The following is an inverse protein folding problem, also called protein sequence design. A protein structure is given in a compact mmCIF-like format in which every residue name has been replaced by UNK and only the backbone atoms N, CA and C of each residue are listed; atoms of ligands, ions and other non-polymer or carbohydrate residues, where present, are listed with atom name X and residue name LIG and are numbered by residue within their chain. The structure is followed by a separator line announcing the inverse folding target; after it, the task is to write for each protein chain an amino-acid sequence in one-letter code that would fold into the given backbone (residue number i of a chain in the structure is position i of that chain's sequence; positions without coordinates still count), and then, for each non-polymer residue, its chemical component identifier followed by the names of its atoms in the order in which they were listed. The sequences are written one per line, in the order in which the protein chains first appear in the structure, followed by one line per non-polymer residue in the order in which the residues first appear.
data_IF_195983277348
#
_entry.id   IF_195983277348
#
_cell.length_a   1.000
_cell.length_b   1.000
_cell.length_c   1.000
_cell.angle_alpha   90.00
_cell.angle_beta   90.00
_cell.angle_gamma   90.00
#
_symmetry.space_group_name_H-M   'P 1'
#
loop_
_entity.id
_entity.type
_entity.pdbx_description
1 polymer ?
#
# COMPACT_ATOMS: atom_id res chain seq x y z
N UNK A 1 -15.68 -11.10 -6.36
CA UNK A 1 -15.38 -11.22 -5.04
C UNK A 1 -13.84 -10.06 -5.40
N UNK A 2 -14.14 -9.19 -4.35
CA UNK A 2 -13.13 -8.17 -4.70
C UNK A 2 -12.32 -8.18 -3.04
N UNK A 3 -12.06 -9.05 -2.26
CA UNK A 3 -11.41 -9.28 -1.42
C UNK A 3 -10.83 -10.37 -1.20
N UNK A 4 -9.58 -10.85 -0.44
CA UNK A 4 -9.32 -12.09 -0.35
C UNK A 4 -8.95 -12.02 1.37
N UNK A 5 -9.50 -12.82 1.85
CA UNK A 5 -9.60 -13.41 3.65
C UNK A 5 -7.98 -14.32 3.73
N UNK A 6 -7.44 -13.15 4.31
CA UNK A 6 -5.90 -13.57 4.91
C UNK A 6 -6.00 -13.57 6.72
N UNK A 7 -5.06 -14.78 6.97
CA UNK A 7 -4.78 -15.05 8.17
C UNK A 7 -3.16 -15.42 8.50
N UNK A 8 -2.43 -14.44 8.90
CA UNK A 8 -1.33 -14.31 9.72
C UNK A 8 -1.15 -15.36 10.91
N UNK A 9 -0.17 -16.24 10.70
CA UNK A 9 -0.02 -17.35 12.14
C UNK A 9 1.23 -17.08 12.15
N UNK A 10 1.87 -16.82 13.63
CA UNK A 10 2.94 -16.65 14.13
C UNK A 10 3.72 -18.35 14.60
N UNK A 11 4.41 -19.24 13.99
CA UNK A 11 4.74 -20.60 14.01
C UNK A 11 6.57 -20.46 14.74
N UNK A 12 7.16 -18.79 14.60
CA UNK A 12 8.45 -18.16 14.56
C UNK A 12 8.51 -18.73 16.49
N UNK A 13 9.86 -18.68 16.65
CA UNK A 13 10.53 -18.82 18.01
C UNK A 13 11.36 -17.52 18.34
N UNK A 14 10.30 -16.34 18.24
CA UNK A 14 10.57 -15.10 18.28
C UNK A 14 10.20 -14.39 19.81
N UNK A 15 11.53 -14.67 20.27
CA UNK A 15 11.36 -13.85 22.05
C UNK A 15 10.95 -12.53 22.33
N UNK A 16 11.39 -11.75 21.33
CA UNK A 16 11.20 -9.88 20.99
C UNK A 16 9.73 -9.53 21.03
N UNK A 17 8.77 -10.38 20.71
CA UNK A 17 7.68 -9.96 19.96
C UNK A 17 7.80 -8.84 19.04
N UNK A 18 8.51 -9.09 18.32
CA UNK A 18 8.51 -8.01 16.83
C UNK A 18 7.13 -8.29 16.06
N UNK A 19 7.07 -6.94 15.36
CA UNK A 19 6.03 -6.25 14.60
C UNK A 19 6.11 -7.31 13.15
N UNK A 20 5.42 -7.17 12.65
CA UNK A 20 5.30 -8.33 11.17
C UNK A 20 5.10 -6.82 10.07
N UNK A 21 5.20 -6.35 8.93
CA UNK A 21 4.78 -5.27 8.67
C UNK A 21 4.48 -5.94 6.99
N UNK A 22 3.42 -5.55 6.43
CA UNK A 22 3.02 -5.88 5.11
C UNK A 22 2.64 -4.55 4.25
N UNK A 23 3.30 -4.45 2.91
CA UNK A 23 3.43 -3.51 2.54
C UNK A 23 3.10 -3.85 0.57
N UNK A 24 3.17 -2.99 0.17
CA UNK A 24 2.94 -2.87 -1.59
C UNK A 24 4.22 -1.96 -2.47
N UNK A 25 4.92 -2.34 -3.16
CA UNK A 25 5.63 -1.46 -3.69
C UNK A 25 5.05 -0.67 -4.74
N UNK A 26 4.88 0.30 -5.19
CA UNK A 26 4.85 0.58 -6.83
C UNK A 26 5.38 0.66 -7.87
N UNK A 27 4.68 -0.33 -8.83
CA UNK A 27 5.62 -1.08 -10.05
C UNK A 27 5.46 0.30 -10.97
N UNK A 28 4.90 1.17 -10.70
CA UNK A 28 4.89 2.15 -11.99
C UNK A 28 6.33 3.47 -11.57
N UNK A 29 6.86 3.08 -10.72
CA UNK A 29 8.22 4.12 -10.34
C UNK A 29 9.41 3.34 -10.24
N UNK A 30 10.51 3.33 -10.38
CA UNK A 30 11.78 2.33 -9.97
C UNK A 30 12.63 2.50 -8.71
N UNK A 31 12.35 3.81 -7.39
CA UNK A 31 13.26 3.70 -6.60
C UNK A 31 13.26 4.76 -5.61
N UNK A 32 11.89 5.74 -5.93
CA UNK A 32 12.04 7.39 -5.21
C UNK A 32 10.34 7.28 -4.25
N UNK A 33 9.82 6.44 -4.74
CA UNK A 33 8.45 5.90 -3.92
C UNK A 33 8.40 5.10 -2.70
N UNK A 34 8.29 6.30 -1.71
CA UNK A 34 8.55 5.45 -0.09
C UNK A 34 7.07 4.13 -0.41
N UNK A 35 7.43 3.63 0.18
CA UNK A 35 6.34 2.37 0.79
C UNK A 35 5.85 2.90 1.55
N UNK A 36 4.75 2.29 2.75
CA UNK A 36 3.87 2.49 3.13
C UNK A 36 3.56 1.54 3.84
N UNK A 37 3.96 1.37 5.26
CA UNK A 37 3.46 0.28 6.36
C UNK A 37 1.98 0.04 6.22
N UNK A 38 1.48 -0.58 5.21
CA UNK A 38 0.17 -0.86 5.16
C UNK A 38 -0.98 -1.56 6.03
N UNK A 39 -0.64 -2.65 6.61
CA UNK A 39 -0.59 -3.17 7.79
C UNK A 39 0.33 -3.34 8.93
N UNK A 40 0.36 -3.24 9.96
CA UNK A 40 1.64 -4.03 10.91
C UNK A 40 0.53 -4.58 11.83
N UNK A 41 1.24 -5.53 12.11
CA UNK A 41 0.73 -6.61 13.42
C UNK A 41 1.57 -6.74 14.43
N UNK A 42 0.94 -6.42 15.68
CA UNK A 42 1.94 -6.06 16.42
C UNK A 42 1.27 -6.95 17.48
N UNK A 43 2.05 -7.53 18.59
CA UNK A 43 1.75 -8.75 19.92
C UNK A 43 1.26 -9.93 19.22
N UNK A 44 1.37 -9.99 18.15
CA UNK A 44 1.38 -12.01 17.81
C UNK A 44 1.97 -13.19 18.40
N UNK A 45 1.46 -13.48 19.26
CA UNK A 45 2.80 -14.24 20.19
C UNK A 45 2.65 -15.75 19.78
N UNK A 46 3.64 -16.46 20.15
CA UNK A 46 3.66 -18.20 19.31
C UNK A 46 2.45 -18.81 19.45
N UNK A 47 2.30 -19.04 18.28
CA UNK A 47 0.49 -19.91 18.12
C UNK A 47 -0.34 -18.89 17.79
N UNK A 48 -0.21 -18.18 18.44
CA UNK A 48 -1.38 -17.06 17.93
C UNK A 48 -1.17 -16.67 16.47
N UNK A 49 -2.43 -16.00 16.13
CA UNK A 49 -3.03 -15.84 14.47
C UNK A 49 -3.72 -14.52 14.28
N UNK A 50 -3.71 -13.67 13.30
CA UNK A 50 -4.12 -12.08 13.30
C UNK A 50 -5.03 -12.46 12.18
N UNK A 51 -6.09 -12.21 11.71
CA UNK A 51 -7.23 -11.99 10.61
C UNK A 51 -7.20 -10.87 10.16
N UNK A 52 -6.84 -10.86 8.36
CA UNK A 52 -7.20 -9.69 8.15
C UNK A 52 -7.48 -9.93 6.34
N UNK A 53 -8.62 -8.55 6.27
CA UNK A 53 -8.77 -8.63 4.37
C UNK A 53 -8.00 -7.78 3.80
N UNK A 54 -7.29 -8.52 2.27
CA UNK A 54 -6.57 -7.45 1.39
C UNK A 54 -8.18 -7.47 0.70
N UNK A 55 -8.40 -5.73 0.68
CA UNK A 55 -9.29 -5.46 -0.70
C UNK A 55 -8.39 -5.20 -2.08
N UNK A 56 -9.45 -5.72 -3.01
CA UNK A 56 -8.68 -4.69 -4.06
C UNK A 56 -8.90 -3.56 -4.16
N UNK A 57 -10.30 -2.94 -4.18
CA UNK A 57 -10.16 -1.98 -3.73
C UNK A 57 -9.30 -0.64 -3.32
N UNK A 58 -9.23 0.33 -4.27
CA UNK A 58 -8.65 1.58 -4.09
C UNK A 58 -8.89 3.19 -4.05
N UNK A 59 -8.53 3.52 -3.06
CA UNK A 59 -8.81 5.16 -3.11
C UNK A 59 -7.70 6.32 -3.29
N UNK A 60 -8.43 7.27 -3.76
CA UNK A 60 -6.94 8.43 -4.08
C UNK A 60 -7.52 9.89 -3.39
N UNK A 61 -6.44 10.88 -2.83
CA UNK A 61 -6.54 11.76 -2.59
C UNK A 61 -5.17 12.72 -2.88
N UNK A 62 -5.50 14.09 -2.69
CA UNK A 62 -4.50 15.28 -2.68
C UNK A 62 -4.47 15.61 -1.50
N UNK A 63 -3.18 16.13 -1.40
CA UNK A 63 -3.06 17.36 -0.27
C UNK A 63 -1.69 18.37 -0.27
N UNK A 64 -1.91 18.95 0.58
CA UNK A 64 -1.37 19.99 0.14
C UNK A 64 -0.18 20.41 1.05
N UNK A 65 0.63 21.81 0.98
CA UNK A 65 1.76 21.59 1.59
C UNK A 65 1.41 22.34 3.03
N UNK A 66 -0.12 22.74 3.46
CA UNK A 66 -0.57 23.38 5.09
C UNK A 66 -1.24 22.14 5.75
N UNK A 67 -1.23 20.99 4.86
CA UNK A 67 -1.50 19.99 5.59
C UNK A 67 -2.84 19.27 5.41
N UNK A 68 -3.66 20.21 4.57
CA UNK A 68 -4.69 19.56 3.69
C UNK A 68 -4.92 18.71 2.95
N UNK A 69 -5.70 17.65 2.80
CA UNK A 69 -6.55 16.88 1.51
C UNK A 69 -7.91 17.28 1.51
N UNK A 70 -7.82 16.51 0.18
CA UNK A 70 -9.21 16.57 -0.84
C UNK A 70 -9.82 15.08 -0.05
N UNK A 71 -11.32 14.86 -0.16
CA UNK A 71 -12.00 13.63 0.03
C UNK A 71 -11.59 12.11 -1.05
N UNK A 72 -11.43 11.38 0.05
CA UNK A 72 -11.10 10.13 -1.00
C UNK A 72 -11.93 9.83 -2.02
N UNK A 73 -11.75 9.15 -3.03
CA UNK A 73 -12.25 8.84 -4.53
C UNK A 73 -11.87 7.38 -4.80
N UNK A 74 -12.93 6.43 -5.16
CA UNK A 74 -12.55 5.42 -5.10
C UNK A 74 -12.24 5.46 -6.80
N UNK A 75 -11.01 4.49 -6.98
CA UNK A 75 -10.02 3.93 -7.62
C UNK A 75 -9.83 2.96 -8.43
N UNK A 76 -9.80 2.97 -9.66
CA UNK A 76 -9.42 1.48 -10.31
C UNK A 76 -8.48 1.65 -11.46
N UNK A 77 -7.68 0.68 -11.57
CA UNK A 77 -6.40 0.96 -13.10
C UNK A 77 -7.50 0.91 -14.03
N UNK A 78 -6.93 2.04 -14.41
CA UNK A 78 -7.06 2.84 -16.06
C UNK A 78 -7.60 3.94 -15.61
N UNK A 79 -8.04 4.85 -14.37
CA UNK A 79 -8.78 5.48 -13.71
C UNK A 79 -7.50 6.98 -13.81
N UNK A 80 -7.89 8.07 -14.57
CA UNK A 80 -6.75 9.36 -14.25
C UNK A 80 -7.78 10.60 -13.64
N UNK A 81 -7.26 11.51 -12.27
CA UNK A 81 -7.51 12.14 -11.57
C UNK A 81 -6.89 13.16 -11.85
N UNK A 82 -7.44 14.39 -11.82
CA UNK A 82 -7.14 15.82 -12.00
C UNK A 82 -7.22 16.59 -10.98
N UNK A 83 -6.46 17.36 -10.31
CA UNK A 83 -6.61 18.62 -9.52
C UNK A 83 -6.24 19.76 -10.16
N UNK A 84 -7.89 20.63 -9.85
CA UNK A 84 -7.48 21.34 -10.68
C UNK A 84 -8.22 22.48 -9.73
N UNK A 85 -8.51 24.01 -10.17
CA UNK A 85 -9.00 24.82 -9.19
C UNK A 85 -10.18 25.42 -9.65
N UNK A 86 -11.14 25.13 -9.22
CA UNK A 86 -12.17 26.12 -9.73
C UNK A 86 -13.15 27.08 -8.79
N UNK A 87 -14.72 27.36 -8.78
CA UNK A 87 -15.28 28.34 -8.09
C UNK A 87 -15.32 27.89 -6.98
N UNK A 88 -14.46 26.72 -6.06
CA UNK A 88 -15.04 26.16 -4.95
C UNK A 88 -13.69 26.66 -4.34
N UNK A 89 -12.55 26.06 -4.90
CA UNK A 89 -11.33 26.18 -4.76
C UNK A 89 -10.67 25.34 -5.36
N UNK A 90 -9.56 24.15 -4.97
CA UNK A 90 -8.55 23.35 -5.26
C UNK A 90 -9.19 21.80 -5.68
N UNK A 91 -9.60 21.43 -6.06
CA UNK A 91 -10.74 20.43 -6.53
C UNK A 91 -10.27 18.99 -6.88
N UNK A 92 -10.06 17.69 -6.53
CA UNK A 92 -9.77 16.72 -6.61
C UNK A 92 -10.92 15.81 -7.80
N UNK A 93 -10.77 15.67 -8.45
CA UNK A 93 -11.89 15.15 -9.49
C UNK A 93 -11.44 14.18 -10.30
N UNK A 94 -12.58 13.29 -10.67
CA UNK A 94 -12.58 12.23 -12.12
C UNK A 94 -12.59 12.87 -13.12
N UNK A 95 -11.39 12.49 -14.07
CA UNK A 95 -11.55 12.71 -15.51
C UNK A 95 -12.06 11.76 -16.48
N UNK A 96 -12.68 12.30 -17.66
CA UNK A 96 -12.88 11.36 -18.58
C UNK A 96 -11.81 10.69 -19.79
N UNK A 97 -10.42 11.17 -19.16
CA UNK A 97 -10.02 10.70 -20.07
C UNK A 97 -9.43 9.38 -19.78
N UNK A 98 -8.52 8.27 -19.87
CA UNK A 98 -7.96 7.37 -19.51
C UNK A 98 -6.54 7.72 -19.12
N UNK A 99 -5.84 6.83 -18.53
CA UNK A 99 -4.22 6.37 -18.12
C UNK A 99 -3.61 6.08 -19.23
N UNK A 100 -2.64 6.40 -19.17
CA UNK A 100 -1.27 6.18 -20.38
C UNK A 100 -1.46 4.81 -20.83
N UNK A 101 -1.70 4.47 -19.57
CA UNK A 101 -1.34 2.76 -19.60
C UNK A 101 -2.94 2.25 -18.38
N UNK A 102 -3.32 1.18 -19.05
CA UNK A 102 -4.71 0.90 -18.38
C UNK A 102 -4.18 -0.06 -16.96
N UNK A 103 -2.98 -0.28 -16.75
CA UNK A 103 -2.82 -0.70 -15.46
C UNK A 103 -2.63 0.14 -14.09
N UNK A 104 -2.86 1.61 -14.59
CA UNK A 104 -2.06 2.43 -13.83
C UNK A 104 -3.58 3.47 -13.28
N UNK A 105 -3.14 3.95 -11.84
CA UNK A 105 -4.01 5.35 -11.21
C UNK A 105 -3.08 6.39 -11.77
N UNK A 106 -3.76 7.05 -12.20
CA UNK A 106 -2.80 8.77 -12.51
C UNK A 106 -3.45 9.86 -11.65
N UNK A 107 -2.75 10.62 -10.75
CA UNK A 107 -2.87 11.93 -10.38
C UNK A 107 -2.33 12.96 -10.94
N UNK A 108 -3.05 13.92 -11.59
CA UNK A 108 -2.32 15.08 -11.80
C UNK A 108 -2.90 16.54 -11.74
N UNK A 109 -1.64 17.12 -11.55
CA UNK A 109 -1.49 18.68 -11.29
C UNK A 109 -1.65 19.59 -11.89
N UNK A 110 -3.09 20.04 -12.28
CA UNK A 110 -3.16 20.67 -13.20
C UNK A 110 -4.03 22.68 -12.81
N UNK A 111 -3.43 22.32 -11.05
CA UNK A 111 -3.58 23.90 -10.52
C UNK A 111 -1.99 24.57 -11.64
N UNK A 112 -2.40 25.84 -11.34
CA UNK A 112 -1.17 27.33 -12.28
C UNK A 112 0.25 26.75 -11.00
N UNK A 113 -0.23 26.65 -9.69
CA UNK A 113 0.76 27.26 -8.57
C UNK A 113 0.68 26.14 -7.24
N UNK A 114 1.60 25.47 -6.58
CA UNK A 114 1.72 24.81 -5.67
C UNK A 114 1.56 23.40 -5.64
N UNK A 115 2.38 22.92 -5.38
CA UNK A 115 2.78 21.08 -5.36
C UNK A 115 1.35 20.69 -4.42
N UNK A 116 0.87 19.00 -5.12
CA UNK A 116 0.75 18.60 -4.16
C UNK A 116 1.30 17.10 -4.11
N UNK A 117 0.91 16.81 -2.70
CA UNK A 117 0.80 15.06 -2.46
C UNK A 117 -0.30 14.44 -3.33
N UNK A 118 0.63 13.17 -4.35
CA UNK A 118 -0.48 12.38 -4.58
C UNK A 118 -0.77 11.51 -3.69
N UNK A 119 -2.17 10.95 -2.86
CA UNK A 119 -2.08 9.59 -1.87
C UNK A 119 -2.80 8.43 -2.22
N UNK A 120 -2.32 7.46 -2.56
CA UNK A 120 -3.68 6.17 -2.81
C UNK A 120 -3.56 5.63 -1.59
N UNK A 121 -4.91 4.85 -1.54
CA UNK A 121 -5.00 4.24 0.15
C UNK A 121 -5.80 2.79 -0.24
N UNK A 122 -5.38 1.58 0.42
CA UNK A 122 -6.42 0.36 0.19
C UNK A 122 -7.11 -0.04 1.55
N UNK A 123 -7.93 -0.15 1.74
CA UNK A 123 -9.29 -0.42 3.02
C UNK A 123 -8.63 0.70 3.74
N UNK A 124 -8.62 2.01 3.12
CA UNK A 124 -8.97 3.15 4.08
C UNK A 124 -7.34 3.70 4.40
N UNK A 125 -6.64 2.82 4.72
CA UNK A 125 -4.86 2.83 5.01
C UNK A 125 -3.98 3.17 3.71
N UNK A 126 -3.53 4.17 4.18
CA UNK A 126 -1.98 4.56 3.10
C UNK A 126 -1.07 4.07 2.70
N UNK A 127 -1.57 3.37 1.20
CA UNK A 127 -0.62 2.65 0.46
C UNK A 127 0.69 2.93 -0.38
N UNK A 128 0.91 3.95 -0.70
CA UNK A 128 1.64 4.82 -1.26
C UNK A 128 1.57 6.36 -1.56
N UNK A 129 2.57 6.75 -1.22
CA UNK A 129 2.67 8.29 -2.00
C UNK A 129 3.42 9.05 -2.60
N UNK A 130 3.02 9.55 -3.41
CA UNK A 130 3.68 10.93 -4.16
C UNK A 130 4.09 12.17 -3.55
N UNK A 131 4.93 12.76 -2.94
CA UNK A 131 5.35 13.93 -2.15
C UNK A 131 4.97 14.74 -2.63
N UNK A 132 5.70 15.14 -4.02
CA UNK A 132 5.40 16.35 -4.79
C UNK A 132 5.51 16.03 -6.24
N UNK A 133 4.20 16.54 -6.62
CA UNK A 133 3.52 16.34 -7.79
C UNK A 133 3.71 17.90 -7.83
N UNK A 134 4.32 18.50 -8.84
CA UNK A 134 4.38 20.16 -9.38
C UNK A 134 3.21 20.05 -10.69
N UNK A 135 3.09 21.29 -10.45
CA UNK A 135 2.23 21.75 -11.53
C UNK A 135 2.49 21.31 -12.88
N UNK A 136 1.60 20.58 -13.87
CA UNK A 136 1.16 20.27 -15.41
C UNK A 136 2.23 18.36 -15.03
N UNK A 137 2.42 18.35 -13.76
CA UNK A 137 3.46 17.08 -13.77
C UNK A 137 2.10 15.91 -13.33
N UNK A 138 2.61 14.65 -13.14
CA UNK A 138 1.60 13.69 -12.90
C UNK A 138 2.45 12.54 -11.79
N UNK A 139 1.63 11.67 -10.64
CA UNK A 139 1.83 10.98 -10.16
C UNK A 139 1.12 9.51 -10.33
N UNK A 140 1.93 8.47 -10.87
CA UNK A 140 1.14 7.03 -11.26
C UNK A 140 1.48 6.33 -10.36
N UNK A 141 0.45 5.15 -9.98
CA UNK A 141 0.48 4.52 -9.27
C UNK A 141 -0.16 2.59 -9.85
N UNK A 142 0.66 1.79 -9.79
CA UNK A 142 0.67 0.67 -10.18
C UNK A 142 0.61 -0.79 -9.21
N UNK A 143 -0.02 -1.17 -8.88
CA UNK A 143 0.07 -2.06 -7.77
C UNK A 143 -0.45 -3.90 -8.64
N UNK A 144 0.46 -4.96 -8.10
CA UNK A 144 0.76 -6.17 -8.48
C UNK A 144 -0.31 -6.55 -7.23
N UNK A 145 -0.87 -7.99 -8.21
CA UNK A 145 -1.67 -8.64 -6.97
C UNK A 145 -0.78 -9.70 -5.99
N UNK A 146 0.37 -8.79 -5.52
CA UNK A 146 1.64 -9.33 -4.47
C UNK A 146 1.54 -8.47 -3.24
N UNK A 147 2.06 -8.99 -2.16
CA UNK A 147 2.31 -7.88 -1.00
C UNK A 147 4.05 -8.28 -0.84
N UNK A 148 4.47 -7.35 0.81
CA UNK A 148 5.83 -7.21 0.81
C UNK A 148 5.65 -7.89 2.34
N UNK A 149 6.64 -8.65 3.12
CA UNK A 149 6.19 -9.09 4.30
C UNK A 149 7.58 -9.14 4.61
N UNK A 150 7.29 -8.76 5.86
CA UNK A 150 8.94 -9.07 7.16
C UNK A 150 8.87 -8.39 8.28
N UNK A 151 9.73 -9.09 9.05
CA UNK A 151 9.97 -8.57 10.79
C UNK A 151 10.53 -7.20 10.78
N UNK A 152 10.32 -6.26 11.50
CA UNK A 152 10.83 -5.14 11.85
C UNK A 152 10.37 -4.52 13.36
N UNK A 153 10.81 -3.56 13.53
CA UNK A 153 10.95 -3.16 15.14
C UNK A 153 10.50 -1.63 15.09
N UNK A 154 9.20 -1.03 15.57
CA UNK A 154 9.33 0.24 15.48
C UNK A 154 8.67 1.49 14.54
N UNK A 155 7.92 0.63 14.16
CA UNK A 155 7.28 0.97 12.74
C UNK A 155 5.59 0.93 12.74
N UNK A 156 4.77 2.47 12.66
CA UNK A 156 3.57 2.36 12.75
C UNK A 156 2.58 1.72 11.55
N UNK A 157 1.26 1.70 11.57
CA UNK A 157 0.69 1.20 10.68
C UNK A 157 0.42 2.84 9.64
N UNK A 158 0.47 2.93 8.38
CA UNK A 158 0.29 3.97 8.14
C UNK A 158 1.44 4.92 7.71
N UNK A 159 2.87 4.50 8.66
CA UNK A 159 3.96 4.94 8.04
C UNK A 159 5.08 5.03 6.98
N UNK A 160 5.16 6.04 6.28
CA UNK A 160 6.21 6.15 5.22
C UNK A 160 7.38 5.12 5.73
N UNK A 161 7.68 4.50 5.11
CA UNK A 161 9.29 3.40 5.36
C UNK A 161 10.06 4.03 4.33
N UNK A 162 11.06 4.01 4.64
CA UNK A 162 12.60 4.61 4.13
C UNK A 162 13.28 3.30 3.25
N UNK A 163 14.32 4.09 2.49
CA UNK A 163 14.55 2.84 1.33
C UNK A 163 15.33 1.88 2.47
N UNK A 164 16.18 1.77 3.38
CA UNK A 164 16.96 0.68 3.77
C UNK A 164 16.36 -0.43 4.40
N UNK A 165 15.25 -0.10 5.21
CA UNK A 165 14.06 -0.78 6.08
C UNK A 165 13.43 -1.59 4.50
N UNK A 166 13.26 -0.95 3.08
CA UNK A 166 12.51 -1.75 2.41
C UNK A 166 13.36 -2.46 1.97
N UNK A 167 14.82 -2.57 1.90
CA UNK A 167 15.94 -3.75 1.35
C UNK A 167 15.57 -4.73 2.08
N UNK A 168 15.92 -4.65 3.46
CA UNK A 168 15.47 -5.90 4.39
C UNK A 168 14.90 -6.68 4.17
N UNK A 169 13.20 -5.88 3.83
CA UNK A 169 12.17 -6.78 4.05
C UNK A 169 11.77 -6.85 2.18
N UNK A 170 12.09 -7.86 1.97
CA UNK A 170 11.94 -8.46 0.19
C UNK A 170 11.11 -9.95 0.42
N UNK A 171 10.78 -10.19 1.54
CA UNK A 171 9.82 -11.68 0.76
C UNK A 171 8.27 -11.24 0.60
N UNK A 172 8.19 -11.82 -0.92
CA UNK A 172 6.85 -11.71 -1.41
C UNK A 172 6.14 -12.69 -1.75
N UNK A 173 5.06 -12.27 -1.60
CA UNK A 173 3.19 -12.98 -1.59
C UNK A 173 2.46 -12.83 -2.37
N UNK A 174 2.20 -13.63 -3.39
CA UNK A 174 1.57 -13.56 -4.52
C UNK A 174 0.17 -13.90 -3.93
N UNK A 175 -0.34 -13.08 -4.17
CA UNK A 175 -2.08 -12.83 -4.05
C UNK A 175 -2.92 -12.87 -5.39
N UNK A 176 -2.69 -13.22 -6.71
CA UNK A 176 -2.90 -13.78 -7.69
C UNK A 176 -4.22 -15.15 -7.94
N UNK A 177 -5.34 -15.18 -8.04
CA UNK A 177 -6.27 -16.17 -7.36
C UNK A 177 -6.53 -16.79 -6.38
N UNK A 178 -6.16 -16.36 -5.88
CA UNK A 178 -6.00 -16.38 -3.60
C UNK A 178 -7.71 -16.00 -3.51
N UNK A 179 -8.57 -16.84 -2.88
CA UNK A 179 -9.45 -16.16 -2.00
C UNK A 179 -10.13 -16.03 -0.44
N UNK A 180 -8.64 -17.28 -0.16
CA UNK A 180 -8.17 -17.11 0.84
C UNK A 180 -7.18 -17.73 1.79
N UNK A 181 -6.25 -17.16 2.28
CA UNK A 181 -4.68 -18.31 2.56
C UNK A 181 -4.67 -17.68 4.15
N UNK A 182 -3.89 -18.59 4.95
CA UNK A 182 -2.86 -18.30 6.13
C UNK A 182 -1.28 -17.98 5.58
N UNK A 183 -0.76 -16.90 6.11
CA UNK A 183 0.52 -16.63 6.21
C UNK A 183 1.07 -16.94 7.27
N UNK A 184 1.86 -18.50 7.30
CA UNK A 184 2.60 -19.05 8.24
C UNK A 184 3.95 -18.54 8.18
N UNK A 185 4.28 -17.70 9.09
CA UNK A 185 5.80 -17.17 9.85
C UNK A 185 6.45 -18.01 10.68
N UNK A 186 7.42 -18.76 10.13
CA UNK A 186 8.63 -19.64 11.11
C UNK A 186 9.90 -18.68 10.91
N UNK A 187 11.17 -19.62 12.01
CA UNK A 187 12.52 -18.96 12.06
C UNK A 187 12.29 -18.46 13.53
N UNK A 188 12.89 -17.60 13.47
CA UNK A 188 13.42 -16.96 14.60
C UNK A 188 14.77 -17.17 15.41
N UNK A 189 14.92 -16.59 16.85
CA UNK A 189 16.28 -16.69 17.31
C UNK A 189 17.55 -16.65 16.74
N UNK A 190 17.91 -17.67 16.21
CA UNK A 190 18.81 -18.13 15.67
C UNK A 190 18.71 -18.15 14.09
N UNK A 191 17.71 -18.20 13.82
CA UNK A 191 17.16 -18.86 12.17
C UNK A 191 16.85 -17.84 11.67
N UNK A 192 17.03 -17.07 10.60
CA UNK A 192 16.02 -16.54 9.69
C UNK A 192 14.70 -16.19 9.53
N UNK A 193 13.99 -15.63 9.72
CA UNK A 193 11.96 -15.21 9.48
C UNK A 193 11.98 -15.55 7.74
N UNK A 194 10.74 -16.65 8.07
CA UNK A 194 9.99 -17.24 6.74
C UNK A 194 8.72 -16.93 6.62
N UNK A 195 8.31 -16.76 5.36
CA UNK A 195 6.91 -16.76 5.46
C UNK A 195 6.63 -17.53 4.44
N UNK A 196 5.56 -18.44 4.51
CA UNK A 196 4.63 -19.21 3.36
C UNK A 196 3.28 -19.04 3.45
N UNK A 197 2.74 -19.87 2.59
CA UNK A 197 1.00 -19.78 2.18
C UNK A 197 0.91 -21.52 2.50
N UNK A 198 -0.02 -21.57 3.73
CA UNK A 198 -0.66 -22.69 3.77
C UNK A 198 -2.18 -22.13 3.68
N UNK A 199 -3.07 -23.20 3.85
CA UNK A 199 -4.38 -23.45 3.37
C UNK A 199 -4.90 -22.48 2.39
N UNK A 200 -4.36 -22.86 1.08
CA UNK A 200 -5.16 -21.83 0.17
C UNK A 200 -6.14 -22.10 -0.43
N UNK A 201 -6.99 -21.88 -0.33
CA UNK A 201 -8.41 -21.31 -1.32
C UNK A 201 -8.39 -20.79 -2.58
N UNK A 202 -8.46 -21.60 -3.83
CA UNK A 202 -8.44 -20.63 -5.36
C UNK A 202 -9.59 -20.16 -5.48
N UNK A 203 -9.96 -19.37 -6.05
CA UNK A 203 -11.24 -18.37 -6.78
C UNK A 203 -11.08 -19.36 -8.48
#
# INVERSE_FOLDING_TARGET
MNKIKLNFINKSNDRSNSSIVIFQKNAATSYDQLAVAWKVIENCGEGDNHPFEYSYDMEVSAGDSHGNFTRKLGAFPGNRFEMIKDDTGDVLKLTKEYTSSPKDVEVVNHLNKGAISANIYRSGTLLAKKKVVAPGSKAVFQFLPKIFIGVTSEIQQGEVMNSAVIKDLNTQISLSGILSADIVMTGGSSNPYEFSLDNVVYA
#
